data_IF_865473095590
#
_entry.id   IF_865473095590
#
_cell.length_a   1.000
_cell.length_b   1.000
_cell.length_c   1.000
_cell.angle_alpha   90.00
_cell.angle_beta   90.00
_cell.angle_gamma   90.00
#
_symmetry.space_group_name_H-M   'P 1'
#
loop_
_entity.id
_entity.type
_entity.pdbx_description
1 polymer ?
#
# COMPACT_ATOMS: atom_id res chain seq x y z
N UNK A 1 0.56 38.16 4.83
CA UNK A 1 -0.06 38.56 4.47
C UNK A 1 -0.92 37.14 3.50
N UNK A 2 -2.15 37.06 3.69
CA UNK A 2 -2.75 35.95 3.14
C UNK A 2 -3.47 35.79 1.80
N UNK A 3 -3.11 35.11 1.28
CA UNK A 3 -3.07 34.90 -0.34
C UNK A 3 -4.40 34.08 -0.18
N UNK A 4 -5.53 34.79 -0.92
CA UNK A 4 -6.60 34.62 -1.31
C UNK A 4 -6.94 33.62 -2.67
N UNK A 5 -7.30 32.84 -2.37
CA UNK A 5 -7.14 31.84 -3.81
C UNK A 5 -8.73 31.47 -4.27
N UNK A 6 -9.07 31.27 -5.62
CA UNK A 6 -10.53 31.23 -6.52
C UNK A 6 -10.25 30.18 -7.34
N UNK A 7 -11.86 29.48 -7.56
CA UNK A 7 -11.87 28.41 -8.24
C UNK A 7 -11.56 27.23 -7.86
N UNK A 8 -11.62 26.06 -8.60
CA UNK A 8 -11.14 24.78 -8.36
C UNK A 8 -9.94 24.73 -8.08
N UNK A 9 -9.76 23.56 -7.04
CA UNK A 9 -7.72 23.58 -6.83
C UNK A 9 -7.93 21.89 -6.88
N UNK A 10 -7.31 21.67 -8.19
CA UNK A 10 -6.67 19.96 -8.12
C UNK A 10 -5.83 19.85 -7.40
N UNK A 11 -6.07 18.69 -6.83
CA UNK A 11 -5.21 18.56 -5.67
C UNK A 11 -5.23 16.63 -4.97
N UNK A 12 -4.24 15.79 -4.72
CA UNK A 12 -4.40 14.21 -4.95
C UNK A 12 -5.84 14.02 -3.54
N UNK A 13 -6.38 13.01 -4.24
CA UNK A 13 -7.47 12.33 -3.52
C UNK A 13 -7.41 11.41 -2.40
N UNK A 14 -8.13 11.53 -1.41
CA UNK A 14 -8.79 10.74 -0.43
C UNK A 14 -9.85 9.79 -0.75
N UNK A 15 -9.90 8.55 -0.94
CA UNK A 15 -11.02 7.70 -1.81
C UNK A 15 -10.79 6.78 -0.26
N UNK A 16 -12.20 6.51 0.05
CA UNK A 16 -12.47 5.11 0.48
C UNK A 16 -13.70 4.43 -0.47
N UNK A 17 -12.81 2.91 -0.68
CA UNK A 17 -13.27 2.04 -1.26
C UNK A 17 -13.67 1.12 -0.25
N UNK A 18 -15.38 1.01 0.07
CA UNK A 18 -15.64 -0.50 0.87
C UNK A 18 -16.60 -1.34 0.06
N UNK A 19 -16.63 -2.86 0.43
CA UNK A 19 -17.39 -3.32 -0.41
C UNK A 19 -17.07 -5.00 0.29
N UNK A 20 -18.44 -5.99 -0.58
CA UNK A 20 -18.73 -7.44 -0.01
C UNK A 20 -17.19 -7.77 -0.28
N UNK A 21 -17.04 -9.12 0.22
CA UNK A 21 -15.82 -9.83 -0.17
C UNK A 21 -15.85 -9.96 -1.80
N UNK A 22 -14.75 -10.69 -2.30
CA UNK A 22 -14.60 -11.01 -3.55
C UNK A 22 -14.75 -9.90 -4.99
N UNK A 23 -15.58 -8.55 -4.38
CA UNK A 23 -16.37 -7.80 -5.19
C UNK A 23 -15.20 -6.99 -6.31
N UNK A 24 -13.67 -7.25 -5.58
CA UNK A 24 -12.99 -6.32 -7.02
C UNK A 24 -12.32 -5.14 -5.92
N UNK A 25 -12.40 -4.76 -4.90
CA UNK A 25 -12.03 -3.70 -4.17
C UNK A 25 -10.50 -3.48 -4.09
N UNK A 26 -9.21 -4.27 -3.90
CA UNK A 26 -7.95 -4.51 -4.26
C UNK A 26 -7.94 -4.48 -5.71
N UNK A 27 -8.28 -5.08 -6.49
CA UNK A 27 -7.99 -4.68 -8.08
C UNK A 27 -8.72 -3.38 -8.63
N UNK A 28 -9.88 -2.84 -7.82
CA UNK A 28 -10.32 -1.48 -8.46
C UNK A 28 -8.53 -0.41 -8.19
N UNK A 29 -8.37 -0.60 -6.21
CA UNK A 29 -7.39 -0.10 -5.99
C UNK A 29 -6.19 0.05 -6.76
N UNK A 30 -5.87 -0.97 -7.32
CA UNK A 30 -4.40 -1.01 -8.23
C UNK A 30 -4.51 -0.02 -9.49
N UNK A 31 -5.60 0.01 -9.20
CA UNK A 31 -5.59 0.85 -11.45
C UNK A 31 -5.37 1.90 -10.69
N UNK A 32 -5.18 2.96 -9.33
CA UNK A 32 -4.71 3.98 -9.78
C UNK A 32 -3.42 4.33 -9.87
N UNK A 33 -3.39 5.46 -10.29
CA UNK A 33 -1.51 5.77 -10.61
C UNK A 33 -0.39 5.39 -9.39
N UNK A 34 0.18 4.53 -10.40
CA UNK A 34 1.47 4.23 -9.64
C UNK A 34 1.20 3.80 -8.27
N UNK A 35 0.27 2.92 -7.94
CA UNK A 35 -0.19 2.59 -6.57
C UNK A 35 0.96 1.53 -5.76
N UNK A 36 0.77 2.12 -4.33
CA UNK A 36 2.32 1.06 -3.37
C UNK A 36 1.18 1.11 -2.47
N UNK A 37 1.32 -0.20 -2.23
CA UNK A 37 0.74 -0.70 -1.24
C UNK A 37 0.54 -0.95 0.08
N UNK A 38 -0.27 -0.37 1.30
CA UNK A 38 0.56 -1.63 2.75
C UNK A 38 -0.75 -2.15 2.74
N UNK A 39 -0.12 -3.86 2.56
CA UNK A 39 -1.62 -5.02 2.50
C UNK A 39 -1.06 -5.55 4.44
N UNK A 40 -2.57 -4.44 5.32
CA UNK A 40 -2.28 -5.34 6.71
C UNK A 40 -3.07 -6.69 6.13
N UNK A 41 -4.07 -7.33 5.52
CA UNK A 41 -4.88 -8.22 5.02
C UNK A 41 -3.45 -9.04 4.67
N UNK A 42 -2.94 -9.21 3.85
CA UNK A 42 -1.77 -9.93 3.02
C UNK A 42 -2.73 -10.99 1.91
N UNK A 43 -3.66 -10.14 1.12
CA UNK A 43 -4.62 -10.45 0.43
C UNK A 43 -3.89 -9.90 -0.99
N UNK A 44 -3.33 -9.31 -0.82
CA UNK A 44 -2.50 -8.54 -2.32
C UNK A 44 -1.74 -9.52 -2.94
N UNK A 45 -1.23 -10.05 -2.86
CA UNK A 45 -0.33 -11.59 -2.98
C UNK A 45 -0.35 -12.01 -4.48
N UNK A 46 -1.26 -11.94 -4.95
CA UNK A 46 -1.52 -12.47 -6.48
C UNK A 46 -1.78 -11.67 -7.43
N UNK A 47 -1.62 -9.71 -7.22
CA UNK A 47 -1.69 -9.11 -7.86
C UNK A 47 -0.53 -8.72 -8.07
N UNK A 48 0.30 -7.98 -9.35
CA UNK A 48 1.38 -7.29 -9.95
C UNK A 48 1.10 -5.81 -9.09
N UNK A 49 1.71 -5.29 -8.38
CA UNK A 49 1.61 -3.97 -7.51
C UNK A 49 2.70 -4.02 -6.58
N UNK A 50 3.00 -2.73 -6.57
CA UNK A 50 4.17 -2.63 -5.15
C UNK A 50 4.05 -2.50 -3.99
N UNK A 51 4.71 -3.05 -3.12
CA UNK A 51 3.62 -3.14 -1.63
C UNK A 51 5.23 -3.16 -0.69
N UNK A 52 4.70 -2.33 0.33
CA UNK A 52 5.64 -2.07 1.84
C UNK A 52 5.30 -3.68 2.42
N UNK A 53 6.44 -4.08 3.29
CA UNK A 53 6.45 -5.11 3.94
C UNK A 53 5.28 -5.35 5.06
N UNK A 54 4.17 -6.78 5.02
CA UNK A 54 3.06 -6.14 5.92
C UNK A 54 3.10 -6.14 7.29
N UNK A 55 2.38 -5.15 7.55
CA UNK A 55 2.45 -4.58 9.25
C UNK A 55 2.57 -5.82 10.23
N UNK A 56 3.09 -5.90 11.11
CA UNK A 56 2.69 -6.82 11.80
C UNK A 56 2.35 -6.07 12.88
N UNK A 57 2.33 -5.10 13.19
CA UNK A 57 1.87 -4.14 14.37
C UNK A 57 1.68 -2.66 14.07
N UNK A 58 0.70 -1.95 14.77
CA UNK A 58 0.18 -0.54 14.46
C UNK A 58 1.48 0.22 14.54
N UNK A 59 2.50 0.06 15.43
CA UNK A 59 3.80 0.87 14.80
C UNK A 59 3.97 0.51 13.92
N UNK A 60 5.08 -0.21 13.28
CA UNK A 60 5.11 -0.27 11.81
C UNK A 60 4.34 0.04 10.32
N UNK A 61 2.64 -0.67 11.04
CA UNK A 61 2.03 0.62 10.36
C UNK A 61 1.90 2.11 10.04
N UNK A 62 2.35 2.96 11.35
CA UNK A 62 2.25 4.20 11.16
C UNK A 62 3.79 4.75 10.80
N UNK A 63 4.78 3.64 11.08
CA UNK A 63 5.80 4.22 10.33
C UNK A 63 6.29 4.03 9.14
N UNK A 64 5.86 2.61 8.50
CA UNK A 64 5.59 2.88 6.82
C UNK A 64 4.82 4.19 6.40
N UNK A 65 3.66 4.59 6.64
CA UNK A 65 3.05 5.61 6.51
C UNK A 65 4.03 6.74 6.30
N UNK A 66 4.44 6.97 7.81
CA UNK A 66 5.63 7.92 7.82
C UNK A 66 6.48 8.23 7.05
N UNK A 67 7.12 7.20 6.98
CA UNK A 67 8.17 7.03 5.92
C UNK A 67 7.85 7.45 4.13
N UNK A 68 6.34 6.81 3.74
CA UNK A 68 5.99 7.68 2.41
C UNK A 68 5.08 9.21 2.42
N UNK A 69 5.29 9.70 3.83
CA UNK A 69 4.97 10.94 3.45
C UNK A 69 6.12 11.83 3.81
N UNK A 70 7.28 11.33 4.24
CA UNK A 70 8.60 11.71 4.13
C UNK A 70 9.17 11.42 2.60
N UNK A 71 9.27 10.57 2.37
CA UNK A 71 9.51 10.05 0.66
C UNK A 71 8.82 9.71 -0.18
N UNK A 72 7.90 10.91 -0.33
CA UNK A 72 6.70 10.60 -1.47
C UNK A 72 6.81 10.35 -2.93
N UNK A 73 8.24 10.74 -3.61
CA UNK A 73 8.38 10.21 -4.62
C UNK A 73 9.08 9.05 -4.83
N UNK A 74 9.10 7.90 -4.07
CA UNK A 74 9.56 7.03 -3.39
C UNK A 74 7.99 5.75 -3.12
N UNK A 75 6.74 6.61 -3.33
CA UNK A 75 5.85 5.90 -3.36
C UNK A 75 5.40 6.07 -4.94
N UNK A 76 5.38 7.04 -5.88
CA UNK A 76 5.03 7.23 -7.04
C UNK A 76 3.73 8.09 -7.23
N UNK A 77 2.57 7.61 -6.58
CA UNK A 77 1.28 8.73 -6.92
C UNK A 77 0.03 8.25 -6.44
N UNK A 78 0.00 6.94 -5.80
CA UNK A 78 -0.68 6.83 -4.76
C UNK A 78 -0.59 5.61 -3.29
N UNK A 79 -0.76 6.24 -2.33
CA UNK A 79 -0.52 5.27 -1.26
C UNK A 79 -2.06 4.61 -1.03
N UNK A 80 -1.84 2.94 -1.15
CA UNK A 80 -2.63 2.03 -1.09
C UNK A 80 -3.48 1.61 0.13
N UNK A 81 -3.76 1.50 1.22
CA UNK A 81 -3.92 0.85 2.42
C UNK A 81 -5.43 -0.07 2.43
N UNK A 82 -4.98 -1.12 2.36
CA UNK A 82 -6.04 -2.61 2.31
C UNK A 82 -5.38 -3.32 3.21
N UNK A 83 -6.37 -3.60 4.33
CA UNK A 83 -7.47 -3.24 4.53
C UNK A 83 -7.56 -2.08 5.93
N UNK A 84 -8.08 -1.05 6.09
CA UNK A 84 -8.38 -0.13 7.32
C UNK A 84 -9.27 -1.04 8.39
N UNK A 85 -10.12 -2.07 8.05
CA UNK A 85 -10.50 -2.97 9.18
C UNK A 85 -9.69 -4.22 9.87
N UNK A 86 -8.47 -4.05 8.97
CA UNK A 86 -7.02 -4.64 9.52
C UNK A 86 -6.05 -3.89 10.49
N UNK A 87 -6.27 -2.67 9.62
CA UNK A 87 -5.41 -1.98 10.68
C UNK A 87 -5.94 -1.57 11.74
N UNK A 88 -7.22 -1.44 11.55
CA UNK A 88 -8.10 -1.26 13.05
C UNK A 88 -8.03 -1.81 14.43
N UNK A 89 -7.76 -3.59 13.92
CA UNK A 89 -7.20 -4.20 14.82
C UNK A 89 -5.81 -4.33 15.16
N UNK A 90 -5.10 -3.91 14.00
CA UNK A 90 -3.72 -3.90 14.87
C UNK A 90 -3.64 -2.36 15.56
N UNK A 91 -4.49 -1.53 15.98
CA UNK A 91 -4.60 -0.45 16.44
C UNK A 91 -5.48 -0.88 17.47
N UNK A 92 -6.34 -1.75 17.80
CA UNK A 92 -6.73 -2.18 19.10
C UNK A 92 -5.63 -3.25 20.13
N UNK A 93 -5.41 -3.61 19.85
CA UNK A 93 -3.99 -4.47 20.00
C UNK A 93 -3.17 -3.66 19.98
N UNK A 94 -2.66 -3.21 20.00
CA UNK A 94 -1.67 -1.65 20.42
C UNK A 94 -1.82 -0.94 21.71
N UNK A 95 -3.56 -0.57 21.48
CA UNK A 95 -4.03 0.38 22.70
C UNK A 95 -4.30 -0.75 24.01
N UNK A 96 -4.87 -2.11 23.46
CA UNK A 96 -4.33 -2.87 24.79
C UNK A 96 -2.95 -3.41 25.38
N UNK A 97 -1.85 -3.81 24.66
CA UNK A 97 -1.00 -3.59 24.91
C UNK A 97 -0.40 -1.92 25.80
N UNK A 98 -0.25 -1.12 25.36
CA UNK A 98 0.06 0.12 26.25
C UNK A 98 -0.57 0.09 27.47
N UNK A 99 -1.72 -0.31 27.51
CA UNK A 99 -2.65 -0.27 28.53
C UNK A 99 -1.99 -1.38 29.50
N UNK A 100 -2.00 -2.68 29.11
CA UNK A 100 -1.79 -4.12 29.95
C UNK A 100 -3.70 -4.31 30.24
N UNK A 101 -3.97 -4.08 29.17
CA UNK A 101 -5.46 -4.73 28.83
C UNK A 101 -5.16 -6.14 27.94
N UNK A 102 -6.20 -7.02 28.75
CA UNK A 102 -6.49 -8.11 27.98
C UNK A 102 -7.39 -8.41 26.69
N UNK A 103 -8.46 -7.03 26.98
CA UNK A 103 -9.15 -6.88 25.41
C UNK A 103 -9.49 -5.31 25.84
N UNK A 104 -10.33 -4.55 24.77
CA UNK A 104 -10.45 -3.48 24.26
C UNK A 104 -11.55 -2.56 25.47
N UNK A 105 -12.45 -3.94 25.60
CA UNK A 105 -13.43 -3.87 27.07
C UNK A 105 -13.07 -3.72 28.35
N UNK A 106 -12.06 -4.00 28.47
CA UNK A 106 -11.65 -4.19 30.01
C UNK A 106 -11.49 -3.12 30.81
N UNK A 107 -11.70 -1.62 30.70
CA UNK A 107 -11.76 -0.15 31.29
C UNK A 107 -13.32 -0.43 31.40
N UNK A 108 -14.09 -0.84 30.38
CA UNK A 108 -15.34 -0.79 30.76
C UNK A 108 -16.10 0.35 30.61
N UNK A 109 -17.78 0.73 30.01
CA UNK A 109 -18.09 1.61 30.13
C UNK A 109 -17.86 2.34 27.94
N UNK A 110 -17.35 1.26 27.29
CA UNK A 110 -16.57 1.82 26.12
C UNK A 110 -15.79 2.69 25.79
N UNK A 111 -14.52 2.39 27.08
CA UNK A 111 -13.24 3.58 27.28
C UNK A 111 -12.54 2.97 26.53
N UNK A 112 -12.09 2.15 26.33
CA UNK A 112 -11.14 0.88 25.57
C UNK A 112 -10.85 1.74 23.96
N UNK A 113 -12.71 2.01 23.06
CA UNK A 113 -13.03 1.97 22.50
C UNK A 113 -12.59 3.81 22.32
N UNK A 114 -12.59 4.66 22.96
CA UNK A 114 -12.53 5.76 23.31
C UNK A 114 -10.88 6.11 22.69
N UNK A 115 -10.03 5.46 23.49
CA UNK A 115 -8.70 5.08 23.55
C UNK A 115 -8.57 4.89 22.19
N UNK A 116 -8.86 3.28 21.23
CA UNK A 116 -8.68 3.26 20.16
C UNK A 116 -9.02 4.23 18.87
N UNK A 117 -10.01 5.07 19.47
CA UNK A 117 -10.59 6.32 18.33
C UNK A 117 -9.80 7.39 18.07
N UNK A 118 -9.26 7.51 19.20
CA UNK A 118 -8.03 8.54 19.36
C UNK A 118 -6.68 8.07 18.91
N UNK A 119 -6.10 6.83 18.98
CA UNK A 119 -5.26 6.19 18.59
C UNK A 119 -5.41 6.11 16.60
N UNK A 120 -6.79 5.81 16.17
CA UNK A 120 -6.47 5.40 14.60
C UNK A 120 -6.68 6.99 14.05
N UNK A 121 -7.16 7.76 15.02
CA UNK A 121 -7.21 9.25 14.44
C UNK A 121 -5.73 10.15 13.70
N UNK A 122 -4.63 8.98 14.79
CA UNK A 122 -3.24 9.57 13.96
C UNK A 122 -3.11 9.02 12.69
N UNK A 123 -3.41 7.78 12.27
CA UNK A 123 -3.13 7.32 11.22
C UNK A 123 -3.85 8.36 9.98
N UNK A 124 -5.30 8.40 10.84
CA UNK A 124 -5.87 9.18 9.51
C UNK A 124 -5.11 10.84 9.00
N UNK A 125 -4.70 11.48 10.20
CA UNK A 125 -4.00 12.43 10.23
C UNK A 125 -3.04 12.18 9.27
N UNK A 126 -1.87 11.05 9.47
CA UNK A 126 -0.72 10.88 8.69
C UNK A 126 -1.24 10.47 7.01
N UNK A 127 -2.04 9.63 6.86
CA UNK A 127 -2.80 9.86 5.53
C UNK A 127 -3.51 11.27 4.80
N UNK A 128 -3.53 11.77 5.61
CA UNK A 128 -3.57 13.15 5.06
C UNK A 128 -2.34 14.10 5.01
N UNK A 129 -1.39 13.79 5.52
CA UNK A 129 0.01 14.41 5.24
C UNK A 129 0.49 13.80 4.18
N UNK A 130 0.39 12.37 3.85
CA UNK A 130 0.39 11.67 3.00
C UNK A 130 -0.26 12.71 1.45
N UNK A 131 -1.78 12.78 1.49
CA UNK A 131 -2.27 13.89 0.49
C UNK A 131 -1.54 15.02 0.61
N UNK A 132 -1.30 15.92 1.52
CA UNK A 132 -0.88 17.11 1.17
C UNK A 132 0.75 16.66 1.03
N UNK A 133 1.35 15.85 0.69
CA UNK A 133 3.14 15.43 0.27
C UNK A 133 2.78 15.40 -1.25
N UNK A 134 1.41 15.37 -1.71
CA UNK A 134 1.18 15.01 -3.08
C UNK A 134 0.81 13.61 -3.63
N UNK A 135 0.50 12.89 -3.00
CA UNK A 135 -0.09 11.60 -3.10
C UNK A 135 -1.24 11.30 -3.17
N UNK A 136 -2.36 10.47 -4.02
CA UNK A 136 -3.25 10.32 -3.56
C UNK A 136 -3.50 9.39 -2.84
N UNK A 137 -4.43 8.95 -1.67
CA UNK A 137 -4.85 8.26 -0.92
C UNK A 137 -5.93 7.32 -0.96
N UNK A 138 -5.68 5.99 -0.98
CA UNK A 138 -6.98 4.81 -1.34
C UNK A 138 -6.93 4.21 -0.22
N UNK A 139 -7.87 4.05 1.03
CA UNK A 139 -7.97 3.61 1.63
C UNK A 139 -9.67 2.46 1.32
N UNK A 140 -9.08 0.85 1.51
CA UNK A 140 -10.07 -0.15 1.20
C UNK A 140 -10.66 -0.86 2.66
N UNK A 141 -11.67 -1.29 2.19
CA UNK A 141 -12.42 -1.66 3.40
C UNK A 141 -13.27 -2.53 3.37
N UNK A 142 -13.42 -3.37 3.94
CA UNK A 142 -14.75 -4.41 3.77
C UNK A 142 -16.12 -4.24 4.43
N UNK A 143 -16.98 -4.60 4.19
CA UNK A 143 -18.53 -3.95 3.98
C UNK A 143 -19.13 -4.87 5.20
N UNK A 144 -19.56 -4.02 5.92
CA UNK A 144 -20.74 -4.98 7.05
C UNK A 144 -21.85 -4.34 7.23
N UNK A 145 -23.50 -5.41 7.13
CA UNK A 145 -24.66 -4.52 7.00
C UNK A 145 -24.69 -4.02 8.88
N UNK A 146 -25.35 -2.97 9.01
CA UNK A 146 -26.37 -2.71 10.66
C UNK A 146 -27.46 -2.71 10.52
N UNK A 147 -28.08 -2.85 11.30
CA UNK A 147 -29.60 -2.18 11.56
C UNK A 147 -29.77 -0.26 11.67
N UNK A 148 -29.97 0.09 11.48
CA UNK A 148 -30.13 2.30 11.31
C UNK A 148 -31.81 1.93 11.58
N UNK A 149 -32.15 2.82 12.96
CA UNK A 149 -33.31 2.99 13.49
C UNK A 149 -33.16 4.60 13.33
N UNK A 150 -34.40 5.29 12.33
CA UNK A 150 -34.74 6.52 12.11
C UNK A 150 -35.45 6.85 13.44
N UNK A 151 -35.01 7.89 13.77
CA UNK A 151 -36.28 8.49 14.77
C UNK A 151 -37.45 8.78 14.16
N UNK A 152 -37.42 9.34 13.18
CA UNK A 152 -38.89 9.58 12.05
C UNK A 152 -39.41 8.65 11.16
N UNK A 153 -38.95 6.93 11.28
CA UNK A 153 -39.16 6.46 10.62
C UNK A 153 -39.83 5.08 11.76
N UNK A 154 -41.26 4.71 10.90
CA UNK A 154 -41.29 3.30 11.47
C UNK A 154 -40.60 1.91 11.41
N UNK A 155 -39.77 1.67 12.05
CA UNK A 155 -39.16 0.45 12.12
C UNK A 155 -37.75 0.58 11.69
N UNK A 156 -37.12 -0.42 11.93
CA UNK A 156 -34.90 -0.43 11.53
C UNK A 156 -34.79 -1.06 10.32
N UNK A 157 -34.10 -0.82 9.03
CA UNK A 157 -33.51 -1.33 8.09
C UNK A 157 -32.27 -1.65 8.26
N UNK A 158 -31.96 -2.51 7.02
CA UNK A 158 -30.36 -2.68 7.06
C UNK A 158 -29.58 -1.92 5.78
N UNK A 159 -28.59 -1.43 6.63
CA UNK A 159 -27.81 -0.33 5.83
C UNK A 159 -26.35 -1.02 5.96
N UNK A 160 -25.77 -1.15 4.69
CA UNK A 160 -24.37 -1.34 4.56
C UNK A 160 -23.47 -0.12 4.72
N UNK A 161 -22.31 -0.35 6.10
CA UNK A 161 -21.18 0.54 6.22
C UNK A 161 -19.79 -0.17 5.89
N UNK A 162 -18.58 0.67 6.14
CA UNK A 162 -17.42 0.29 6.13
C UNK A 162 -17.55 -0.95 7.41
N UNK A 163 -16.96 -1.51 7.63
CA UNK A 163 -16.45 -2.64 8.61
C UNK A 163 -15.56 -2.18 9.50
N UNK A 164 -15.98 -0.74 10.12
CA UNK A 164 -15.29 -0.45 11.28
C UNK A 164 -15.62 0.10 12.54
N UNK A 165 -15.27 0.18 13.74
CA UNK A 165 -15.86 0.73 15.33
C UNK A 165 -17.07 1.58 14.92
N UNK A 166 -17.69 1.83 14.87
CA UNK A 166 -19.19 2.73 14.65
C UNK A 166 -19.96 2.62 16.25
N UNK A 167 -20.06 3.48 17.04
CA UNK A 167 -20.80 3.30 18.23
C UNK A 167 -21.36 5.02 17.96
N UNK A 168 -22.66 5.61 19.00
CA UNK A 168 -22.85 6.54 19.49
C UNK A 168 -21.86 7.81 19.61
N UNK A 169 -20.69 6.86 20.57
CA UNK A 169 -19.91 8.56 21.26
C UNK A 169 -18.79 8.34 20.43
N UNK A 170 -18.29 6.91 19.79
CA UNK A 170 -16.64 7.15 19.40
C UNK A 170 -17.00 6.47 17.86
N UNK A 171 -16.83 6.62 16.50
CA UNK A 171 -16.92 5.96 15.25
C UNK A 171 -15.88 6.25 14.30
N UNK A 172 -15.33 5.39 13.91
CA UNK A 172 -13.82 5.25 13.41
C UNK A 172 -14.75 5.01 11.89
N UNK A 173 -15.85 4.54 11.57
CA UNK A 173 -16.37 4.40 10.71
C UNK A 173 -16.80 6.39 9.74
N UNK A 174 -17.10 6.85 10.52
CA UNK A 174 -17.51 7.74 10.47
C UNK A 174 -16.80 9.18 10.25
N UNK A 175 -15.43 9.11 10.98
CA UNK A 175 -14.04 9.71 10.94
C UNK A 175 -13.68 9.82 9.30
N UNK A 176 -13.23 8.42 8.93
CA UNK A 176 -12.87 7.81 8.16
C UNK A 176 -13.74 8.33 6.43
N UNK A 177 -15.02 8.15 6.50
CA UNK A 177 -16.13 8.69 5.60
C UNK A 177 -15.95 10.22 5.55
N UNK A 178 -16.08 10.85 6.68
CA UNK A 178 -15.76 12.24 6.71
C UNK A 178 -14.24 12.92 6.28
N UNK A 179 -13.62 12.39 6.56
CA UNK A 179 -12.20 12.22 6.25
C UNK A 179 -12.10 12.17 4.49
N UNK A 180 -12.84 11.10 3.61
CA UNK A 180 -12.74 10.88 2.24
C UNK A 180 -13.30 12.31 1.54
N UNK A 181 -12.54 11.89 0.22
CA UNK A 181 -13.66 13.18 -0.74
C UNK A 181 -14.59 12.26 -1.48
N UNK A 182 -14.34 11.19 -1.50
CA UNK A 182 -15.46 9.99 -2.33
C UNK A 182 -15.07 8.94 -1.43
N UNK A 183 -16.55 8.58 -1.10
CA UNK A 183 -16.92 7.19 -0.54
C UNK A 183 -17.77 6.04 -1.77
N UNK A 184 -16.41 5.25 -2.13
CA UNK A 184 -17.45 4.24 -2.88
C UNK A 184 -17.69 3.01 -2.20
N UNK A 185 -19.12 2.62 -2.40
CA UNK A 185 -20.15 1.15 -1.90
C UNK A 185 -19.75 0.30 -3.20
N UNK A 186 -18.84 -0.60 -2.85
CA UNK A 186 -19.01 -1.94 -4.20
C UNK A 186 -19.79 -3.02 -3.74
N UNK A 187 -20.62 -3.36 -4.66
CA UNK A 187 -21.47 -4.42 -4.31
C UNK A 187 -21.77 -5.48 -6.05
N UNK A 188 -22.42 -6.70 -5.92
CA UNK A 188 -23.01 -7.62 -6.97
C UNK A 188 -24.29 -6.64 -7.05
N UNK A 189 -24.92 -6.42 -7.61
CA UNK A 189 -25.88 -6.30 -8.38
C UNK A 189 -27.18 -7.24 -8.30
N UNK A 190 -27.82 -7.12 -7.06
CA UNK A 190 -28.82 -8.35 -6.72
C UNK A 190 -30.61 -8.37 -7.94
N UNK A 191 -30.65 -8.64 -8.22
CA UNK A 191 -31.98 -8.99 -8.78
C UNK A 191 -33.22 -9.49 -8.47
N UNK A 192 -34.21 -9.14 -7.87
CA UNK A 192 -35.31 -9.89 -7.15
C UNK A 192 -36.46 -10.02 -8.31
N UNK A 193 -36.43 -11.29 -8.66
CA UNK A 193 -37.49 -12.01 -9.27
C UNK A 193 -38.73 -12.38 -8.29
N UNK A 194 -39.74 -12.33 -8.74
CA UNK A 194 -40.62 -12.54 -8.71
C UNK A 194 -40.90 -14.19 -9.07
N UNK A 195 -41.29 -15.31 -7.72
CA UNK A 195 -41.12 -16.68 -8.17
C UNK A 195 -42.62 -17.07 -8.24
N UNK A 196 -43.26 -16.29 -8.33
CA UNK A 196 -44.75 -16.81 -8.48
C UNK A 196 -45.67 -16.07 -9.01
N UNK A 197 -46.80 -16.75 -9.72
CA UNK A 197 -47.64 -15.69 -10.83
C UNK A 197 -48.44 -14.84 -9.91
N UNK A 198 -48.14 -14.63 -8.85
CA UNK A 198 -49.22 -13.93 -7.90
C UNK A 198 -48.28 -12.65 -7.25
N UNK A 199 -47.23 -12.64 -7.87
CA UNK A 199 -45.78 -11.59 -7.27
C UNK A 199 -46.17 -11.94 -5.61
N UNK A 200 -45.87 -12.70 -4.84
CA UNK A 200 -45.81 -12.99 -3.74
C UNK A 200 -45.47 -13.42 -2.78
N UNK A 201 -44.15 -14.70 -3.85
CA UNK A 201 -42.75 -14.45 -3.38
C UNK A 201 -41.72 -13.95 -4.32
N UNK A 202 -41.03 -13.48 -3.80
CA UNK A 202 -39.96 -13.02 -4.47
C UNK A 202 -38.29 -14.05 -4.15
N UNK A 203 -37.73 -14.00 -5.10
CA UNK A 203 -36.17 -15.09 -4.56
C UNK A 203 -35.21 -13.62 -5.46
N UNK A 204 -34.38 -13.17 -4.15
CA UNK A 204 -33.12 -12.36 -4.64
C UNK A 204 -32.21 -13.21 -5.41
N UNK A 205 -31.95 -12.77 -6.53
CA UNK A 205 -31.15 -13.55 -7.64
C UNK A 205 -29.81 -12.66 -7.97
N UNK A 206 -28.82 -13.00 -7.31
CA UNK A 206 -27.30 -12.04 -7.16
C UNK A 206 -26.60 -12.54 -8.64
N UNK A 207 -27.13 -11.33 -9.04
CA UNK A 207 -26.12 -10.88 -10.76
C UNK A 207 -24.82 -10.88 -10.24
N UNK A 208 -23.96 -11.67 -12.23
CA UNK A 208 -22.26 -11.47 -11.95
C UNK A 208 -22.60 -10.05 -11.92
N UNK A 209 -22.71 -8.89 -11.99
CA UNK A 209 -22.28 -7.64 -12.39
C UNK A 209 -22.27 -6.97 -11.32
N UNK A 210 -20.88 -6.62 -11.22
CA UNK A 210 -20.45 -5.89 -10.23
C UNK A 210 -20.88 -4.87 -10.16
N UNK A 211 -21.11 -3.91 -9.56
CA UNK A 211 -21.72 -2.32 -9.30
C UNK A 211 -21.17 -1.27 -8.44
N UNK A 212 -20.68 0.09 -8.64
CA UNK A 212 -20.44 0.92 -7.51
C UNK A 212 -21.17 1.72 -7.36
N UNK A 213 -21.37 1.83 -6.32
CA UNK A 213 -22.59 3.24 -5.75
C UNK A 213 -21.72 4.51 -5.06
N UNK A 214 -21.74 5.62 -5.65
CA UNK A 214 -21.28 6.70 -5.71
C UNK A 214 -21.68 7.76 -4.72
N UNK A 215 -23.84 7.57 -5.30
CA UNK A 215 -24.27 8.27 -3.85
C UNK A 215 -24.98 7.38 -2.49
N UNK A 216 -24.92 8.69 -1.69
CA UNK A 216 -25.75 7.78 -0.86
C UNK A 216 -27.37 7.58 -0.71
N UNK A 217 -27.65 6.14 0.01
CA UNK A 217 -29.16 5.73 -0.15
C UNK A 217 -29.20 5.33 0.97
N UNK A 218 -30.54 4.96 1.70
CA UNK A 218 -30.74 4.58 2.70
C UNK A 218 -29.99 3.11 3.30
N UNK A 219 -30.09 2.36 1.96
CA UNK A 219 -29.26 0.85 1.89
C UNK A 219 -27.88 0.73 2.14
N UNK A 220 -27.05 1.68 2.08
CA UNK A 220 -25.96 1.67 1.93
C UNK A 220 -25.42 3.72 2.03
N UNK A 221 -24.14 3.57 2.40
CA UNK A 221 -23.39 5.00 2.77
C UNK A 221 -22.41 5.29 1.22
N UNK A 222 -22.64 6.89 1.22
CA UNK A 222 -21.42 6.51 -0.37
C UNK A 222 -21.54 8.34 -0.26
N UNK A 223 -19.94 8.54 -0.66
CA UNK A 223 -20.06 10.22 -0.66
C UNK A 223 -19.41 10.45 -2.09
N UNK A 224 -20.71 11.35 -2.95
CA UNK A 224 -19.70 11.99 -3.98
C UNK A 224 -19.97 13.12 -4.27
N UNK A 225 -18.71 13.70 -4.22
CA UNK A 225 -17.74 14.96 -4.85
C UNK A 225 -17.46 15.32 -6.09
N UNK A 226 -17.64 13.80 -6.90
CA UNK A 226 -17.26 13.98 -8.06
C UNK A 226 -18.20 14.45 -9.61
N UNK A 227 -19.65 14.26 -8.83
CA UNK A 227 -21.04 14.03 -9.60
C UNK A 227 -20.79 12.77 -10.67
N UNK A 228 -20.34 11.70 -10.01
CA UNK A 228 -20.56 10.13 -10.93
C UNK A 228 -21.77 9.85 -10.81
N UNK A 229 -22.59 9.18 -11.48
CA UNK A 229 -23.78 8.32 -11.69
C UNK A 229 -24.00 8.05 -9.66
N UNK A 230 -25.31 7.67 -9.72
CA UNK A 230 -25.44 7.39 -8.53
C UNK A 230 -25.33 5.79 -8.39
N UNK A 231 -25.31 4.70 -9.47
CA UNK A 231 -24.87 3.90 -9.89
C UNK A 231 -24.09 3.59 -11.11
N UNK A 232 -23.13 2.87 -10.67
CA UNK A 232 -22.10 2.75 -12.52
C UNK A 232 -21.34 1.10 -11.82
N UNK A 233 -21.14 0.91 -13.73
CA UNK A 233 -20.10 -0.34 -13.50
C UNK A 233 -19.17 -0.40 -12.75
N UNK A 234 -18.59 -1.28 -12.20
CA UNK A 234 -16.99 -0.85 -11.72
C UNK A 234 -15.82 -1.58 -12.44
N UNK A 235 -15.71 -0.25 -12.75
CA UNK A 235 -14.67 0.17 -13.67
C UNK A 235 -13.81 1.80 -13.26
N UNK A 236 -12.39 1.55 -13.27
CA UNK A 236 -11.79 2.33 -13.16
C UNK A 236 -11.93 3.86 -14.19
N UNK A 237 -12.49 3.65 -15.04
CA UNK A 237 -12.49 4.84 -16.24
C UNK A 237 -13.73 5.79 -15.43
N UNK A 238 -14.29 5.56 -14.77
CA UNK A 238 -15.37 6.00 -14.19
C UNK A 238 -14.59 7.30 -12.96
N UNK A 239 -13.43 6.79 -12.73
CA UNK A 239 -12.67 7.07 -11.39
C UNK A 239 -11.85 8.13 -11.90
N UNK A 240 -11.03 7.91 -12.83
CA UNK A 240 -9.66 8.02 -13.57
C UNK A 240 -9.11 9.50 -13.93
N UNK A 241 -10.66 10.45 -14.49
CA UNK A 241 -10.96 11.43 -14.35
C UNK A 241 -11.13 12.84 -13.34
N UNK A 242 -11.17 12.10 -12.08
CA UNK A 242 -11.27 13.20 -10.83
C UNK A 242 -9.98 12.97 -10.21
N UNK A 243 -9.19 11.52 -10.13
CA UNK A 243 -7.82 11.30 -9.16
C UNK A 243 -6.79 11.88 -10.19
N UNK A 244 -5.94 12.90 -10.27
CA UNK A 244 -4.90 13.55 -10.80
C UNK A 244 -3.70 12.62 -10.42
N UNK A 245 -2.96 12.23 -11.58
CA UNK A 245 -1.69 12.09 -11.62
C UNK A 245 -0.58 12.97 -11.07
N UNK A 246 -0.21 12.03 -9.89
CA UNK A 246 0.42 13.51 -9.12
C UNK A 246 2.05 13.51 -9.80
N UNK A 247 2.35 15.19 -10.17
CA UNK A 247 3.78 15.57 -10.72
C UNK A 247 4.90 15.30 -9.49
N UNK A 248 5.14 14.19 -8.69
CA UNK A 248 6.03 14.19 -7.95
C UNK A 248 7.19 14.08 -8.96
N UNK A 249 7.91 15.19 -8.64
CA UNK A 249 8.81 15.77 -9.14
C UNK A 249 9.96 14.58 -8.37
N UNK A 250 11.03 13.83 -8.38
CA UNK A 250 11.85 13.54 -7.28
C UNK A 250 12.38 14.81 -6.57
N UNK A 251 12.53 15.03 -5.47
CA UNK A 251 13.57 16.31 -5.06
C UNK A 251 14.47 16.87 -5.70
N UNK A 252 14.70 18.30 -5.81
CA UNK A 252 15.79 18.65 -6.24
C UNK A 252 17.27 18.16 -5.01
N UNK A 253 17.86 17.80 -5.47
CA UNK A 253 19.06 17.55 -4.70
C UNK A 253 19.70 18.65 -4.19
N UNK A 254 19.90 19.29 -3.50
CA UNK A 254 20.74 20.72 -3.84
C UNK A 254 22.09 20.36 -3.07
N UNK A 255 23.05 21.43 -3.43
CA UNK A 255 24.41 21.22 -3.10
C UNK A 255 24.62 21.42 -1.53
N UNK A 256 23.62 21.35 -1.29
CA UNK A 256 23.42 21.97 0.21
C UNK A 256 22.79 20.81 1.05
N UNK A 257 22.30 19.91 0.53
CA UNK A 257 21.15 18.81 1.09
C UNK A 257 22.62 17.23 1.02
N UNK A 258 23.43 17.42 -0.06
CA UNK A 258 24.63 16.44 -0.24
C UNK A 258 25.65 17.08 0.88
N UNK A 259 25.85 18.40 1.51
CA UNK A 259 27.04 19.19 2.15
C UNK A 259 26.05 18.62 3.23
N UNK A 260 24.98 18.64 3.80
CA UNK A 260 24.60 18.01 5.05
C UNK A 260 24.45 16.82 5.53
N UNK A 261 24.18 15.79 4.24
CA UNK A 261 24.40 14.66 4.77
C UNK A 261 25.80 14.23 4.80
N UNK A 262 26.91 14.89 4.35
CA UNK A 262 28.63 14.24 4.56
C UNK A 262 29.01 14.85 5.87
N UNK A 263 27.80 15.40 6.71
CA UNK A 263 28.32 15.82 8.16
C UNK A 263 27.55 15.62 9.29
N UNK A 264 26.77 14.62 8.61
CA UNK A 264 25.70 13.64 9.54
C UNK A 264 26.49 13.22 10.54
N UNK A 265 26.71 12.86 11.71
CA UNK A 265 27.55 11.42 12.29
C UNK A 265 27.35 10.18 12.03
N UNK A 266 27.40 9.22 11.29
CA UNK A 266 27.35 7.86 11.52
C UNK A 266 26.71 7.60 13.12
N UNK A 267 26.02 6.81 12.88
CA UNK A 267 25.62 6.05 14.43
C UNK A 267 25.92 4.92 15.07
N UNK A 268 27.29 4.79 14.39
CA UNK A 268 28.13 3.39 15.28
C UNK A 268 29.78 3.67 15.39
N UNK A 269 30.11 4.48 15.91
CA UNK A 269 31.33 3.93 16.50
C UNK A 269 31.74 3.00 17.45
N UNK A 270 31.74 1.70 17.10
CA UNK A 270 32.16 1.16 18.29
C UNK A 270 31.82 -0.67 18.20
N UNK A 271 32.23 -1.53 17.32
CA UNK A 271 33.18 -2.55 17.35
C UNK A 271 34.33 -2.99 17.06
N UNK A 272 35.20 -2.63 17.71
CA UNK A 272 36.66 -2.86 17.44
C UNK A 272 36.40 -4.64 16.83
N UNK A 273 36.68 -5.32 15.53
CA UNK A 273 36.73 -6.24 15.05
C UNK A 273 38.69 -6.78 15.17
N UNK A 274 39.05 -6.89 15.33
CA UNK A 274 40.72 -7.47 15.04
C UNK A 274 40.52 -7.92 13.68
N UNK A 275 41.22 -7.70 12.48
CA UNK A 275 41.33 -8.75 11.88
C UNK A 275 42.89 -9.02 11.60
N UNK A 276 43.26 -9.90 11.76
CA UNK A 276 44.50 -10.73 11.25
C UNK A 276 44.86 -10.11 9.86
N UNK A 277 45.91 -10.11 9.56
CA UNK A 277 46.51 -9.36 7.84
C UNK A 277 46.27 -10.74 7.46
N UNK A 278 46.26 -10.50 6.14
CA UNK A 278 45.89 -11.23 4.68
C UNK A 278 46.52 -10.29 3.59
N UNK A 279 47.70 -10.17 3.42
CA UNK A 279 48.29 -9.49 2.70
C UNK A 279 47.95 -9.94 1.06
N UNK A 280 46.76 -9.94 0.12
CA UNK A 280 46.49 -9.59 -1.32
C UNK A 280 46.44 -8.51 -1.86
N UNK A 281 47.64 -8.19 -2.87
CA UNK A 281 47.73 -7.26 -4.07
C UNK A 281 46.84 -7.86 -5.05
N UNK A 282 45.53 -7.37 -5.26
CA UNK A 282 45.15 -7.46 -6.21
C UNK A 282 45.61 -6.78 -7.48
N UNK A 283 45.55 -7.80 -8.78
CA UNK A 283 46.02 -7.22 -9.84
C UNK A 283 44.41 -7.39 -10.75
N UNK A 284 44.46 -6.03 -11.33
CA UNK A 284 43.59 -5.90 -12.62
C UNK A 284 43.97 -6.48 -13.61
N UNK A 285 43.30 -7.34 -13.67
CA UNK A 285 42.89 -7.95 -15.69
C UNK A 285 41.67 -8.08 -15.82
N UNK A 286 41.36 -8.27 -16.96
CA UNK A 286 40.06 -8.51 -17.49
C UNK A 286 39.76 -9.87 -17.09
N UNK A 287 38.52 -9.96 -16.25
CA UNK A 287 37.74 -10.84 -16.11
C UNK A 287 37.42 -12.45 -17.32
N UNK A 288 37.97 -13.94 -17.24
CA UNK A 288 37.92 -14.61 -17.53
C UNK A 288 36.21 -15.18 -17.11
N UNK A 289 35.22 -15.84 -18.61
CA UNK A 289 33.99 -16.08 -17.51
C UNK A 289 34.07 -17.23 -16.83
N UNK A 290 33.83 -16.89 -15.72
CA UNK A 290 34.03 -18.18 -14.32
C UNK A 290 33.10 -19.59 -14.83
N UNK A 291 33.18 -20.94 -14.98
CA UNK A 291 32.05 -21.56 -15.41
C UNK A 291 31.31 -22.02 -14.52
N UNK A 292 29.80 -22.24 -14.78
CA UNK A 292 29.06 -22.46 -13.90
C UNK A 292 29.26 -23.68 -12.95
N UNK A 293 29.43 -23.80 -11.67
CA UNK A 293 29.34 -24.72 -10.83
C UNK A 293 28.33 -25.61 -11.42
N UNK A 294 28.54 -27.28 -11.05
CA UNK A 294 27.99 -28.28 -11.66
C UNK A 294 26.43 -28.47 -10.69
N UNK A 295 26.81 -28.07 -9.44
CA UNK A 295 25.89 -28.01 -8.34
C UNK A 295 25.12 -27.04 -8.70
N UNK A 296 24.96 -25.64 -9.47
CA UNK A 296 23.88 -25.04 -8.90
C UNK A 296 22.58 -25.39 -9.62
N UNK A 297 21.71 -24.83 -9.17
CA UNK A 297 20.12 -25.25 -9.32
C UNK A 297 19.86 -24.91 -11.12
N UNK A 298 19.01 -26.12 -11.48
CA UNK A 298 18.84 -25.39 -12.77
C UNK A 298 18.32 -24.08 -13.51
N UNK A 299 17.32 -23.65 -12.37
CA UNK A 299 16.72 -22.49 -12.87
C UNK A 299 17.84 -21.54 -13.26
N UNK A 300 19.11 -20.93 -11.99
CA UNK A 300 20.27 -20.06 -12.53
C UNK A 300 20.79 -20.65 -13.95
N UNK A 301 21.03 -21.89 -14.50
CA UNK A 301 22.02 -22.19 -16.01
C UNK A 301 22.05 -20.92 -17.21
N UNK A 302 20.58 -20.55 -16.88
CA UNK A 302 20.36 -19.49 -18.22
C UNK A 302 20.90 -18.01 -17.59
N UNK A 303 20.53 -17.27 -16.41
CA UNK A 303 21.05 -16.47 -15.69
C UNK A 303 22.66 -16.34 -15.89
N UNK A 304 22.99 -17.79 -15.08
CA UNK A 304 24.87 -17.86 -15.37
C UNK A 304 25.27 -17.20 -16.16
N UNK A 305 24.85 -17.94 -17.52
CA UNK A 305 25.39 -17.67 -19.04
C UNK A 305 25.32 -16.59 -19.15
N UNK A 306 24.03 -15.85 -19.12
CA UNK A 306 23.53 -14.36 -19.34
C UNK A 306 24.57 -13.75 -19.02
N UNK A 307 25.13 -13.74 -17.89
CA UNK A 307 25.87 -12.99 -16.85
C UNK A 307 27.26 -13.23 -17.29
N UNK A 308 27.68 -14.32 -17.80
CA UNK A 308 28.89 -14.79 -18.26
C UNK A 308 28.96 -14.06 -19.73
N UNK A 309 27.92 -14.02 -20.64
CA UNK A 309 28.31 -13.64 -21.99
C UNK A 309 28.52 -12.12 -22.13
N UNK A 310 27.36 -11.03 -20.90
CA UNK A 310 27.96 -10.25 -20.45
C UNK A 310 29.07 -9.67 -19.79
N UNK A 311 30.17 -10.34 -19.54
CA UNK A 311 31.33 -10.35 -19.14
C UNK A 311 31.32 -9.57 -17.62
N UNK A 312 30.28 -10.01 -16.98
CA UNK A 312 30.12 -9.56 -15.60
C UNK A 312 30.39 -10.67 -14.48
N UNK A 313 31.07 -10.28 -13.52
CA UNK A 313 31.21 -11.48 -12.02
C UNK A 313 30.11 -12.02 -12.03
N UNK A 314 29.47 -13.03 -10.98
CA UNK A 314 28.87 -13.33 -10.14
C UNK A 314 28.73 -12.87 -9.03
N UNK A 315 29.19 -12.35 -7.98
CA UNK A 315 30.05 -11.13 -6.92
C UNK A 315 29.19 -10.28 -7.58
N UNK A 316 29.79 -9.61 -8.72
CA UNK A 316 29.56 -8.27 -8.93
C UNK A 316 27.88 -7.53 -9.29
N UNK A 317 27.37 -8.79 -10.15
CA UNK A 317 26.22 -9.19 -10.32
C UNK A 317 25.60 -9.03 -8.95
N UNK A 318 25.01 -9.35 -7.50
CA UNK A 318 25.03 -9.81 -6.84
C UNK A 318 24.87 -9.02 -6.16
N UNK A 319 26.00 -7.98 -5.80
CA UNK A 319 25.62 -6.30 -5.61
C UNK A 319 25.16 -5.74 -5.98
N UNK A 320 24.96 -5.96 -7.72
CA UNK A 320 24.78 -4.59 -8.41
C UNK A 320 23.16 -4.99 -8.05
N UNK A 321 22.21 -6.12 -8.27
CA UNK A 321 21.17 -6.60 -7.91
C UNK A 321 20.54 -6.32 -6.45
N UNK A 322 21.52 -6.33 -5.64
CA UNK A 322 21.13 -5.98 -4.05
C UNK A 322 21.12 -4.21 -4.23
N UNK A 323 22.11 -3.52 -4.64
CA UNK A 323 21.72 -2.48 -4.36
C UNK A 323 20.78 -1.69 -5.13
N UNK A 324 19.92 -1.98 -6.45
CA UNK A 324 19.49 -1.98 -7.26
C UNK A 324 17.94 -2.26 -7.01
N UNK A 325 18.07 -3.25 -6.07
CA UNK A 325 16.35 -4.11 -5.71
C UNK A 325 16.23 -4.34 -4.31
N UNK A 326 17.33 -4.17 -3.30
CA UNK A 326 16.87 -4.19 -1.72
C UNK A 326 16.16 -5.92 -1.46
N UNK A 327 16.09 -6.49 -2.99
CA UNK A 327 15.89 -7.89 -2.09
C UNK A 327 16.42 -9.00 -1.96
N UNK A 328 18.09 -9.04 -2.19
CA UNK A 328 18.78 -9.29 -1.43
C UNK A 328 19.65 -8.58 -1.05
N UNK A 329 21.07 -9.53 -0.29
CA UNK A 329 22.13 -8.43 0.40
C UNK A 329 23.04 -8.59 -0.23
N UNK A 330 23.87 -7.69 -0.51
CA UNK A 330 25.57 -7.93 -1.01
C UNK A 330 26.35 -8.94 -1.14
N UNK A 331 25.83 -9.72 0.58
CA UNK A 331 26.33 -11.10 0.70
C UNK A 331 25.91 -12.60 0.52
N UNK A 332 24.68 -12.44 -0.26
CA UNK A 332 23.85 -13.52 -0.63
C UNK A 332 24.20 -14.16 -1.27
N UNK A 333 24.58 -15.63 -1.75
CA UNK A 333 24.87 -16.19 -2.65
C UNK A 333 24.06 -16.41 -3.59
N UNK A 334 25.12 -15.66 -4.83
CA UNK A 334 23.78 -16.54 -6.42
C UNK A 334 22.97 -17.26 -6.73
N UNK A 335 23.82 -18.64 -6.30
CA UNK A 335 23.05 -19.98 -5.95
C UNK A 335 21.74 -20.25 -5.00
N UNK A 336 21.61 -19.08 -3.72
CA UNK A 336 20.79 -19.12 -3.20
C UNK A 336 19.57 -18.43 -3.80
N UNK A 337 19.47 -17.85 -5.25
CA UNK A 337 18.29 -17.06 -6.01
C UNK A 337 17.19 -17.71 -5.86
N UNK A 338 16.24 -17.04 -5.40
CA UNK A 338 14.45 -17.65 -6.03
C UNK A 338 14.30 -17.46 -7.53
N UNK A 339 13.61 -19.00 -7.94
CA UNK A 339 13.28 -18.98 -9.49
C UNK A 339 12.89 -17.79 -9.97
N UNK A 340 11.80 -16.86 -9.07
CA UNK A 340 10.92 -15.92 -9.55
C UNK A 340 12.20 -14.55 -9.70
N UNK A 341 13.15 -14.61 -8.51
CA UNK A 341 14.30 -13.44 -8.72
C UNK A 341 15.25 -13.42 -9.66
N UNK A 342 15.62 -14.91 -10.30
CA UNK A 342 16.46 -15.27 -11.09
C UNK A 342 15.67 -15.21 -12.55
N UNK A 343 14.47 -15.30 -13.10
CA UNK A 343 13.98 -14.75 -13.99
C UNK A 343 13.27 -13.45 -13.92
N UNK A 344 13.33 -12.52 -13.06
CA UNK A 344 13.56 -11.11 -13.68
C UNK A 344 14.74 -10.74 -14.07
N UNK A 345 16.18 -11.21 -12.80
CA UNK A 345 17.31 -10.76 -13.66
C UNK A 345 17.41 -10.89 -14.54
N UNK A 346 17.12 -12.12 -15.26
CA UNK A 346 17.35 -12.69 -16.51
C UNK A 346 16.97 -11.27 -17.79
N UNK A 347 15.77 -10.78 -17.42
CA UNK A 347 15.49 -9.56 -17.81
C UNK A 347 15.89 -7.93 -18.03
N UNK A 348 16.81 -8.38 -16.65
CA UNK A 348 17.21 -6.67 -16.92
C UNK A 348 19.06 -7.19 -16.33
N UNK A 349 19.32 -8.32 -17.03
CA UNK A 349 21.40 -8.30 -18.00
C UNK A 349 21.70 -7.20 -18.00
N UNK A 350 21.12 -6.44 -18.60
CA UNK A 350 22.17 -5.46 -19.93
C UNK A 350 21.66 -4.00 -19.18
N UNK A 351 20.67 -3.83 -18.31
CA UNK A 351 20.87 -2.63 -17.54
C UNK A 351 21.53 -2.69 -16.36
N UNK A 352 22.01 -4.09 -16.08
CA UNK A 352 22.35 -4.22 -14.41
C UNK A 352 23.94 -3.86 -15.10
N UNK A 353 24.30 -4.95 -16.20
CA UNK A 353 25.96 -3.96 -17.09
C UNK A 353 26.05 -2.81 -17.17
N UNK A 354 25.24 -1.83 -17.95
CA UNK A 354 25.09 -0.45 -18.01
C UNK A 354 25.10 0.35 -16.30
N UNK A 355 24.73 -0.38 -15.08
CA UNK A 355 25.09 -0.40 -14.06
C UNK A 355 26.69 -0.24 -13.36
N UNK A 356 27.06 -1.84 -13.78
CA UNK A 356 28.36 -2.06 -13.26
C UNK A 356 29.12 -0.96 -14.41
N UNK A 357 29.21 -0.85 -15.57
CA UNK A 357 29.73 -0.08 -16.24
C UNK A 357 30.16 1.47 -15.69
N UNK A 358 28.98 2.04 -15.65
CA UNK A 358 29.25 3.81 -14.74
C UNK A 358 29.84 3.46 -13.69
N UNK A 359 30.16 2.12 -12.91
CA UNK A 359 31.02 2.14 -11.62
C UNK A 359 29.87 2.27 -10.46
N UNK A 360 29.06 1.47 -10.59
CA UNK A 360 28.10 1.12 -9.47
C UNK A 360 28.08 2.43 -8.63
N UNK A 361 27.43 3.54 -9.22
CA UNK A 361 27.02 4.71 -8.43
C UNK A 361 26.10 4.40 -7.32
N UNK A 362 26.55 4.84 -6.27
CA UNK A 362 25.28 4.48 -4.69
C UNK A 362 24.24 5.03 -5.39
N UNK A 363 23.19 3.92 -5.35
CA UNK A 363 22.01 4.18 -6.11
C UNK A 363 21.66 5.53 -5.27
N UNK A 364 20.92 6.34 -6.79
CA UNK A 364 20.24 7.55 -6.33
C UNK A 364 19.03 6.68 -5.10
N UNK A 365 19.50 7.08 -3.59
CA UNK A 365 18.73 6.38 -3.15
C UNK A 365 16.88 7.63 -3.05
#
# INVERSE_FOLDING_TARGET
>A
MYQITSGAVPKPQRVLIYGVEGVGKTPLAAQFPSPLFIDTEGSSGHLDVRRLPAPDSWSMLLDEVRWIRDFPAECGGTLVVDTLDWAERLCFEHVCKQKGWESIEDPGYGKGYTFAYEEFGKLVNLLTECRDAGLNVVAVCHAIKEKVEQPDEMGAYDSWGPKLLNSRKTSIAAMVKEWADAVLFLNFKTVVVAVDDKGKKHKAQNGKDRVMYASHAAAWDAKNRWRLPDECPLDYAWIAPHVPVPAISAPEVTAADIEAARTMPVPFEGAEVEMEGGDNRGTTGPYAPEPVPPEAPEHLHKLARMIADAGIGREQFMVAVARRTGYVTESTPFESLAPDLAAWAETVVPQIKQYIDAGMPAGEE
#
